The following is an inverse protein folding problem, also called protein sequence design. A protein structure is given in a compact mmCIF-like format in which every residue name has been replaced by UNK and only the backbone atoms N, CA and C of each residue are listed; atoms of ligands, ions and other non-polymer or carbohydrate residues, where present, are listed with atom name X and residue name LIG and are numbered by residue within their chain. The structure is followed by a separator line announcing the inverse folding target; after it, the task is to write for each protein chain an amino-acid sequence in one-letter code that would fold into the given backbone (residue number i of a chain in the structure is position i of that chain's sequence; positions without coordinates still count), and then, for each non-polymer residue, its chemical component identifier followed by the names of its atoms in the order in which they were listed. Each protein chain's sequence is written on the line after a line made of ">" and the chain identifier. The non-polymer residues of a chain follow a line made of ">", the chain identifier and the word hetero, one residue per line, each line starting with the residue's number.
data_IF_242536225642
#
_entry.id   IF_242536225642
#
_cell.length_a   1.000
_cell.length_b   1.000
_cell.length_c   1.000
_cell.angle_alpha   90.00
_cell.angle_beta   90.00
_cell.angle_gamma   90.00
#
_symmetry.space_group_name_H-M   'P 1'
#
loop_
_entity.id
_entity.type
_entity.pdbx_description
1 polymer ?
#
# COMPACT_ATOMS: atom_id res chain seq x y z
N UNK A 1 1.52 -14.30 -9.62
CA UNK A 1 2.24 -14.83 -8.19
C UNK A 1 3.85 -14.72 -8.67
N UNK A 2 4.56 -14.89 -9.71
CA UNK A 2 5.43 -15.34 -10.30
C UNK A 2 6.66 -14.12 -9.81
N UNK A 3 6.04 -13.06 -9.89
CA UNK A 3 6.78 -11.89 -9.86
C UNK A 3 7.08 -11.50 -8.31
N UNK A 4 6.04 -12.03 -7.53
CA UNK A 4 6.10 -11.61 -5.65
C UNK A 4 6.78 -13.03 -5.13
N UNK A 5 6.63 -14.27 -5.68
CA UNK A 5 7.34 -15.65 -5.33
C UNK A 5 9.18 -15.22 -5.58
N UNK A 6 9.72 -14.35 -6.66
CA UNK A 6 10.60 -13.83 -7.16
C UNK A 6 11.24 -12.64 -6.35
N UNK A 7 10.16 -12.15 -5.77
CA UNK A 7 10.87 -10.83 -4.40
C UNK A 7 11.02 -11.58 -3.23
N UNK A 8 10.01 -12.50 -3.23
CA UNK A 8 10.41 -13.57 -1.89
C UNK A 8 11.15 -14.32 -1.58
N UNK A 9 11.60 -14.46 -2.96
CA UNK A 9 13.04 -15.81 -3.01
C UNK A 9 14.31 -14.38 -2.66
N UNK A 10 14.37 -13.29 -2.88
CA UNK A 10 15.77 -12.01 -2.72
C UNK A 10 15.87 -11.59 -1.98
N UNK A 11 14.40 -11.28 -0.86
CA UNK A 11 14.24 -10.14 0.28
C UNK A 11 14.31 -10.98 1.61
N UNK A 12 14.62 -10.82 2.54
CA UNK A 12 14.29 -11.06 4.10
C UNK A 12 12.35 -10.70 4.44
N UNK A 13 12.47 -9.45 3.65
CA UNK A 13 10.69 -8.97 3.74
C UNK A 13 10.16 -8.28 2.52
N UNK A 14 8.95 -8.92 2.46
CA UNK A 14 8.37 -8.24 1.39
C UNK A 14 7.09 -7.77 1.19
N UNK A 15 7.06 -6.25 1.01
CA UNK A 15 5.51 -5.66 0.96
C UNK A 15 4.78 -5.44 -0.27
N UNK A 16 3.79 -5.39 -0.44
CA UNK A 16 2.77 -5.00 -1.51
C UNK A 16 1.45 -4.23 -0.93
N UNK A 17 1.64 -2.82 -1.78
CA UNK A 17 0.96 -2.12 -1.72
C UNK A 17 -0.46 -2.28 -2.64
N UNK A 18 -1.35 -2.78 -2.45
CA UNK A 18 -2.79 -2.48 -3.52
C UNK A 18 -3.20 -1.69 -3.46
N UNK A 19 -3.08 -0.53 -4.40
CA UNK A 19 -4.47 0.90 -4.42
C UNK A 19 -5.30 0.24 -5.46
N UNK A 20 -5.26 0.35 -6.65
CA UNK A 20 -6.33 0.02 -7.75
C UNK A 20 -7.57 -0.37 -7.14
N UNK A 21 -8.81 0.13 -8.05
CA UNK A 21 -9.84 -0.35 -7.31
C UNK A 21 -10.14 -2.00 -8.02
N UNK A 22 -9.69 -2.58 -8.56
CA UNK A 22 -9.56 -3.86 -9.58
C UNK A 22 -8.81 -4.72 -8.24
N UNK A 23 -8.45 -4.10 -6.85
CA UNK A 23 -7.28 -4.42 -6.05
C UNK A 23 -8.20 -6.03 -5.69
N UNK A 24 -9.50 -5.96 -5.18
CA UNK A 24 -10.09 -6.93 -4.11
C UNK A 24 -10.65 -8.08 -5.15
N UNK A 25 -11.05 -8.15 -6.59
CA UNK A 25 -11.67 -8.42 -7.03
C UNK A 25 -9.97 -9.46 -7.89
N UNK A 26 -8.66 -8.63 -8.26
CA UNK A 26 -7.67 -9.28 -7.99
C UNK A 26 -6.87 -10.12 -6.43
N UNK A 27 -7.35 -9.95 -5.60
CA UNK A 27 -6.89 -10.43 -4.36
C UNK A 27 -7.40 -12.18 -4.07
N UNK A 28 -8.88 -11.86 -4.36
CA UNK A 28 -9.58 -13.10 -4.32
C UNK A 28 -9.42 -14.05 -5.32
N UNK A 29 -8.82 -13.77 -6.39
CA UNK A 29 -8.26 -14.71 -7.09
C UNK A 29 -6.78 -15.19 -6.68
N UNK A 30 -6.18 -14.70 -6.33
CA UNK A 30 -5.03 -14.77 -5.55
C UNK A 30 -4.28 -15.43 -4.18
N UNK A 31 -5.33 -14.87 -3.07
CA UNK A 31 -4.84 -14.75 -1.53
C UNK A 31 -4.44 -16.46 -1.33
N UNK A 32 -4.99 -17.45 -2.07
CA UNK A 32 -4.69 -19.13 -1.90
C UNK A 32 -3.34 -18.96 -2.17
N UNK A 33 -2.83 -18.83 -3.42
CA UNK A 33 -1.17 -19.00 -3.95
C UNK A 33 0.16 -17.82 -3.39
N UNK A 34 -0.56 -16.90 -2.22
CA UNK A 34 -0.01 -15.99 -1.81
C UNK A 34 0.19 -16.52 -0.58
N UNK A 35 -0.81 -17.65 0.03
CA UNK A 35 -0.28 -17.70 1.60
C UNK A 35 1.10 -18.40 1.80
N UNK A 36 1.68 -19.22 0.87
CA UNK A 36 2.78 -19.91 0.88
C UNK A 36 4.25 -18.97 0.95
N UNK A 37 3.85 -18.00 0.98
CA UNK A 37 4.87 -16.63 1.04
C UNK A 37 5.06 -15.90 2.35
N UNK A 38 5.84 -16.56 3.05
CA UNK A 38 5.99 -16.39 4.70
C UNK A 38 6.61 -15.27 4.81
N UNK A 39 7.96 -14.65 4.47
CA UNK A 39 8.27 -13.00 4.57
C UNK A 39 7.29 -11.63 3.28
N UNK A 40 5.87 -12.16 3.19
CA UNK A 40 4.87 -11.14 2.10
C UNK A 40 4.02 -10.43 3.07
N UNK A 41 4.25 -9.47 3.20
CA UNK A 41 2.71 -8.72 3.79
C UNK A 41 2.26 -7.85 2.76
N UNK A 42 0.63 -7.83 2.88
CA UNK A 42 0.14 -7.52 2.03
C UNK A 42 -1.19 -6.23 2.11
N UNK A 43 -0.81 -4.69 2.15
CA UNK A 43 -1.56 -3.84 2.43
C UNK A 43 -2.68 -3.44 1.39
N UNK A 44 -3.73 -3.01 1.25
CA UNK A 44 -4.92 -2.61 0.95
C UNK A 44 -4.74 -1.28 0.92
N UNK A 45 -4.76 -0.40 0.42
CA UNK A 45 -4.86 1.01 -0.02
C UNK A 45 -6.14 1.59 -0.12
N UNK A 46 -7.01 1.94 0.46
CA UNK A 46 -8.22 2.89 -0.26
C UNK A 46 -8.28 3.81 -1.00
N UNK A 47 -9.18 3.46 -2.50
CA UNK A 47 -8.71 3.84 -3.28
C UNK A 47 -8.85 5.69 -3.37
N UNK A 48 -9.74 5.88 -2.61
CA UNK A 48 -10.39 7.25 -1.93
C UNK A 48 -8.54 8.12 -1.59
N UNK A 49 -8.42 7.50 -0.82
CA UNK A 49 -7.05 7.96 -0.19
C UNK A 49 -5.77 7.90 -1.56
N UNK A 50 -6.09 6.74 -2.21
CA UNK A 50 -4.82 6.76 -2.93
C UNK A 50 -4.63 7.72 -3.79
N UNK A 51 -6.01 8.47 -4.13
CA UNK A 51 -6.25 9.53 -5.32
C UNK A 51 -6.31 10.64 -4.44
N UNK A 52 -6.37 10.88 -3.51
CA UNK A 52 -6.17 12.01 -1.96
C UNK A 52 -4.53 12.51 -2.72
N UNK A 53 -3.87 10.86 -2.36
CA UNK A 53 -2.06 11.63 -2.59
C UNK A 53 -1.95 12.16 -4.43
N UNK A 54 -2.50 12.03 -5.02
CA UNK A 54 -1.99 12.60 -6.32
C UNK A 54 -1.99 14.39 -5.88
N UNK A 55 -3.25 14.99 -5.28
CA UNK A 55 -3.47 16.51 -5.06
C UNK A 55 -1.74 16.63 -4.32
N UNK A 56 -1.62 16.00 -3.45
CA UNK A 56 -0.18 16.16 -2.68
C UNK A 56 1.50 16.05 -3.72
N UNK A 57 0.99 15.95 -4.47
CA UNK A 57 2.27 15.62 -6.16
C UNK A 57 2.39 16.46 -6.25
N UNK A 58 4.00 17.53 -6.23
CA UNK A 58 4.64 18.97 -6.76
C UNK A 58 5.98 18.42 -7.59
N UNK A 59 6.27 19.38 -8.05
CA UNK A 59 7.96 19.30 -8.79
C UNK A 59 8.70 19.13 -7.61
N UNK A 60 8.66 20.13 -7.25
CA UNK A 60 9.27 19.97 -5.28
C UNK A 60 8.24 19.98 -4.19
N UNK A 61 8.07 19.21 -3.52
CA UNK A 61 7.57 18.74 -2.31
C UNK A 61 8.02 19.00 -0.75
N UNK A 62 7.59 19.43 0.04
CA UNK A 62 7.75 19.26 1.63
C UNK A 62 6.99 18.69 2.27
N UNK A 63 6.86 17.59 2.69
CA UNK A 63 5.73 16.37 3.17
C UNK A 63 5.66 16.57 5.00
N UNK A 64 5.14 16.38 5.45
CA UNK A 64 5.27 15.86 7.00
C UNK A 64 4.36 14.76 6.87
N UNK A 65 4.88 13.56 7.53
CA UNK A 65 4.55 12.19 7.64
C UNK A 65 3.71 12.04 9.04
N UNK A 66 3.03 11.50 9.31
CA UNK A 66 2.64 11.16 11.00
C UNK A 66 2.14 10.22 10.81
N UNK A 67 2.58 9.01 12.11
CA UNK A 67 2.43 7.65 11.78
C UNK A 67 1.49 6.99 13.24
N UNK A 68 0.30 7.12 13.68
CA UNK A 68 -0.26 6.33 14.30
C UNK A 68 -1.19 5.50 14.70
N UNK A 69 -1.17 4.33 15.59
CA UNK A 69 -2.07 3.69 15.82
C UNK A 69 -2.77 2.94 14.27
N UNK A 70 -1.62 3.12 13.10
CA UNK A 70 -1.41 1.98 11.87
C UNK A 70 -2.12 3.12 10.58
N UNK A 71 -2.64 4.48 11.44
CA UNK A 71 -2.87 5.65 10.42
C UNK A 71 -1.71 6.44 10.05
N UNK A 72 -1.65 6.93 8.95
CA UNK A 72 -0.54 7.41 8.03
C UNK A 72 -1.33 8.70 7.65
N UNK A 73 -0.83 9.92 8.49
CA UNK A 73 -1.39 11.46 7.62
C UNK A 73 -0.05 11.83 7.11
N UNK A 74 -0.40 12.15 6.36
CA UNK A 74 0.17 12.85 5.09
C UNK A 74 0.13 14.35 4.50
N UNK A 75 0.55 15.36 4.70
CA UNK A 75 0.12 16.72 4.14
C UNK A 75 1.38 17.66 3.80
N UNK A 76 1.44 19.18 3.94
CA UNK A 76 2.10 19.63 2.75
C UNK A 76 1.27 20.99 3.63
N UNK A 77 1.39 22.43 2.82
CA UNK A 77 1.45 23.78 3.10
C UNK A 77 -0.21 24.06 3.13
N UNK A 78 -0.77 22.98 2.17
CA UNK A 78 -2.67 23.59 1.46
C UNK A 78 -3.26 22.41 1.87
N UNK A 79 -3.13 21.01 1.94
CA UNK A 79 -3.52 19.93 1.91
C UNK A 79 -3.24 18.66 2.74
N UNK A 80 -3.93 17.99 3.46
CA UNK A 80 -3.62 16.57 4.18
C UNK A 80 -4.54 15.30 3.70
N UNK A 81 -4.11 14.43 3.57
CA UNK A 81 -4.41 12.89 3.35
C UNK A 81 -4.05 12.13 4.36
N UNK A 82 -5.21 11.72 4.76
CA UNK A 82 -5.31 9.80 5.66
C UNK A 82 -5.34 8.94 5.14
N UNK A 83 -4.67 8.10 5.39
CA UNK A 83 -4.38 6.71 4.95
C UNK A 83 -4.37 5.71 5.67
N UNK A 84 -5.44 4.94 5.69
CA UNK A 84 -5.40 3.64 6.95
C UNK A 84 -5.93 2.46 6.08
N UNK A 85 -4.32 1.86 5.83
CA UNK A 85 -4.25 0.81 5.08
C UNK A 85 -4.85 -0.26 5.86
N UNK A 86 -5.51 -1.07 5.01
CA UNK A 86 -6.01 -2.82 5.73
C UNK A 86 -5.15 -3.37 5.49
N UNK A 87 -4.70 -4.36 6.20
CA UNK A 87 -3.86 -5.30 5.84
C UNK A 87 -4.41 -6.91 5.42
N UNK A 88 -4.39 -7.05 4.32
CA UNK A 88 -4.64 -8.68 4.11
C UNK A 88 -4.00 -9.54 4.50
N UNK A 89 -2.46 -9.43 4.80
CA UNK A 89 -1.56 -10.71 4.96
C UNK A 89 -0.22 -10.11 5.47
#
# INVERSE_FOLDING_TARGET
>A
DKPLAKACAKADAVVLYCFGHAAEVWWKGIENKLTRLRNLSVYRMPSEAAQGLQVLAQRSMQLQATVQDGSLMLADDRSAVEITPLRWK
#
